data_IF_776803529026
#
_entry.id   IF_776803529026
#
_cell.length_a   1.000
_cell.length_b   1.000
_cell.length_c   1.000
_cell.angle_alpha   90.00
_cell.angle_beta   90.00
_cell.angle_gamma   90.00
#
_symmetry.space_group_name_H-M   'P 1'
#
loop_
_entity.id
_entity.type
_entity.pdbx_description
1 polymer ?
#
# COMPACT_ATOMS: atom_id res chain seq x y z
N UNK A 1 -5.91 -3.63 -18.73
CA UNK A 1 -4.83 -2.76 -18.20
C UNK A 1 -4.24 -2.78 -16.69
N UNK A 2 -3.55 -1.98 -16.15
CA UNK A 2 -3.18 -2.41 -14.56
C UNK A 2 -4.35 -1.57 -13.56
N UNK A 3 -4.76 -2.13 -12.71
CA UNK A 3 -5.95 -1.16 -12.17
C UNK A 3 -4.89 -0.66 -11.01
N UNK A 4 -5.62 0.67 -9.96
CA UNK A 4 -4.66 1.11 -8.89
C UNK A 4 -4.52 0.06 -7.56
N UNK A 5 -3.36 -0.18 -6.68
CA UNK A 5 -2.72 -0.66 -5.95
C UNK A 5 -2.21 0.22 -4.33
N UNK A 6 -3.16 -0.20 -3.73
CA UNK A 6 -2.57 0.49 -2.23
C UNK A 6 -1.68 -0.91 -1.45
N UNK A 7 -1.66 -2.24 -2.04
CA UNK A 7 -0.93 -3.37 -1.13
C UNK A 7 0.10 -3.63 -2.70
N UNK A 8 1.29 -3.48 -2.37
CA UNK A 8 2.77 -3.66 -3.19
C UNK A 8 3.13 -5.09 -2.57
N UNK A 9 3.32 -6.05 -3.29
CA UNK A 9 3.94 -7.35 -3.06
C UNK A 9 4.12 -8.48 -3.83
N UNK A 10 5.57 -8.98 -4.20
CA UNK A 10 5.80 -9.68 -4.86
C UNK A 10 6.64 -9.06 -6.07
N UNK A 11 6.41 -7.94 -6.24
CA UNK A 11 7.13 -7.06 -7.33
C UNK A 11 8.67 -7.45 -7.97
N UNK A 12 9.82 -7.67 -6.42
CA UNK A 12 10.61 -7.64 -6.78
C UNK A 12 11.20 -9.42 -6.04
N UNK A 13 10.57 -10.09 -6.00
CA UNK A 13 10.78 -11.88 -5.43
C UNK A 13 11.97 -12.78 -6.33
N UNK A 14 11.59 -12.16 -8.12
CA UNK A 14 12.57 -12.58 -8.92
C UNK A 14 14.61 -11.70 -8.81
N UNK A 15 14.39 -10.92 -7.90
CA UNK A 15 15.34 -10.28 -7.49
C UNK A 15 15.48 -10.74 -6.39
N UNK A 16 15.57 -11.70 -5.36
CA UNK A 16 15.55 -12.58 -3.96
C UNK A 16 17.41 -12.39 -4.11
N UNK A 17 17.78 -13.25 -5.22
CA UNK A 17 18.79 -14.17 -5.15
C UNK A 17 20.13 -12.70 -5.36
N UNK A 18 19.62 -12.19 -6.55
CA UNK A 18 20.57 -10.70 -6.63
C UNK A 18 20.43 -10.22 -5.66
N UNK A 19 19.67 -9.70 -4.93
CA UNK A 19 20.06 -9.22 -3.30
C UNK A 19 20.74 -9.80 -2.47
N UNK A 20 20.60 -10.78 -2.15
CA UNK A 20 21.41 -11.19 -1.43
C UNK A 20 22.94 -11.45 -1.49
N UNK A 21 23.07 -11.61 -3.04
CA UNK A 21 24.83 -11.58 -3.58
C UNK A 21 25.33 -10.43 -3.19
N UNK A 22 24.98 -9.02 -2.78
CA UNK A 22 25.30 -8.22 -2.45
C UNK A 22 25.14 -7.81 -1.36
N UNK A 23 26.39 -6.93 -0.79
CA UNK A 23 26.45 -6.43 0.91
C UNK A 23 25.20 -5.62 1.23
N UNK A 24 24.51 -6.50 2.43
CA UNK A 24 23.71 -5.97 2.94
C UNK A 24 23.37 -5.64 4.83
N UNK A 25 22.45 -5.94 5.22
CA UNK A 25 22.70 -5.86 6.38
C UNK A 25 20.84 -6.71 6.81
N UNK A 26 20.74 -7.79 7.79
CA UNK A 26 19.72 -8.20 7.70
C UNK A 26 19.03 -7.33 9.09
N UNK A 27 18.02 -6.99 9.39
CA UNK A 27 16.89 -6.44 10.08
C UNK A 27 15.49 -7.07 10.55
N UNK A 28 15.26 -6.95 11.58
CA UNK A 28 13.81 -7.33 11.89
C UNK A 28 13.35 -6.31 12.75
N UNK A 29 12.08 -6.00 12.51
CA UNK A 29 11.31 -4.91 12.95
C UNK A 29 10.14 -6.04 13.88
N UNK A 30 9.70 -5.57 15.18
CA UNK A 30 8.87 -6.10 15.79
C UNK A 30 7.26 -5.45 15.51
N UNK A 31 6.18 -5.84 15.49
CA UNK A 31 4.66 -5.57 15.41
C UNK A 31 5.05 -4.22 15.78
N UNK A 32 4.60 -2.78 15.40
CA UNK A 32 4.29 -1.59 15.91
C UNK A 32 5.46 -0.95 16.13
N UNK A 33 6.44 -1.48 15.28
CA UNK A 33 7.67 -0.77 15.23
C UNK A 33 8.12 0.23 14.06
N UNK A 34 8.46 1.19 14.41
CA UNK A 34 8.55 2.17 13.16
C UNK A 34 10.01 1.99 12.15
N UNK A 35 10.13 1.62 11.17
CA UNK A 35 10.91 2.10 10.16
C UNK A 35 11.85 3.41 9.76
N UNK A 36 10.62 4.05 10.19
CA UNK A 36 10.79 5.81 9.75
C UNK A 36 9.83 6.29 10.56
N UNK A 37 10.05 7.44 11.20
CA UNK A 37 9.23 8.35 11.62
C UNK A 37 9.23 9.81 11.40
N UNK A 38 8.15 10.38 11.59
CA UNK A 38 8.65 12.12 10.60
C UNK A 38 9.08 12.69 11.46
N UNK A 39 10.23 13.69 10.41
CA UNK A 39 11.42 14.40 10.48
C UNK A 39 12.59 13.49 10.27
N UNK A 40 12.87 12.19 9.72
CA UNK A 40 13.64 11.04 9.41
C UNK A 40 14.27 10.74 8.09
N UNK A 41 15.17 11.52 7.51
CA UNK A 41 15.66 10.94 6.36
C UNK A 41 15.27 9.63 5.33
N UNK A 42 14.48 9.03 4.38
CA UNK A 42 15.01 7.77 4.13
C UNK A 42 16.12 7.18 3.83
N UNK A 43 17.14 7.06 4.38
CA UNK A 43 18.38 6.87 3.67
C UNK A 43 18.94 5.52 3.45
N UNK A 44 17.63 4.92 3.75
CA UNK A 44 18.24 3.00 3.45
C UNK A 44 16.58 2.44 2.87
N UNK A 45 17.14 1.60 1.92
CA UNK A 45 16.10 1.06 0.91
C UNK A 45 16.06 -0.43 1.68
N UNK A 46 14.89 -0.96 1.90
CA UNK A 46 14.50 -2.21 2.33
C UNK A 46 13.77 -3.60 1.08
N UNK A 47 14.56 -4.55 1.11
CA UNK A 47 13.73 -5.38 0.72
C UNK A 47 13.11 -6.39 1.62
N UNK A 48 12.07 -6.56 1.59
CA UNK A 48 10.84 -7.18 2.36
C UNK A 48 10.77 -8.86 2.54
N UNK A 49 11.95 -9.14 3.21
CA UNK A 49 11.92 -10.77 3.32
C UNK A 49 10.32 -11.38 3.53
N UNK A 50 9.74 -10.97 4.78
CA UNK A 50 8.31 -11.20 5.33
C UNK A 50 8.30 -10.05 5.89
N UNK A 51 6.45 -10.50 6.06
CA UNK A 51 5.52 -9.52 6.95
C UNK A 51 5.21 -8.37 6.19
N UNK A 52 4.98 -7.30 6.72
CA UNK A 52 3.68 -6.10 5.99
C UNK A 52 3.88 -5.03 7.02
N UNK A 53 4.45 -3.79 6.25
CA UNK A 53 4.24 -2.73 6.50
C UNK A 53 3.01 -1.46 6.17
N UNK A 54 3.07 -0.64 7.12
CA UNK A 54 2.10 0.74 6.47
C UNK A 54 3.24 1.92 6.89
N UNK A 55 2.70 2.41 5.18
CA UNK A 55 2.97 3.94 5.05
C UNK A 55 2.06 4.89 4.61
N UNK A 56 1.89 6.29 5.63
CA UNK A 56 1.20 7.09 6.05
C UNK A 56 1.48 8.35 6.09
N UNK A 57 0.52 9.55 6.19
CA UNK A 57 1.56 10.87 6.84
C UNK A 57 0.00 11.05 8.07
N UNK A 58 0.76 11.71 8.71
CA UNK A 58 -0.06 12.58 9.94
C UNK A 58 -0.61 14.15 9.98
N UNK A 59 -1.57 14.68 9.10
CA UNK A 59 -1.86 15.87 9.09
C UNK A 59 -1.77 16.96 10.97
N UNK A 60 -1.37 18.03 10.36
CA UNK A 60 -1.98 18.85 11.65
C UNK A 60 -3.28 19.10 12.59
N UNK A 61 -4.14 18.73 11.65
CA UNK A 61 -5.43 18.37 12.44
C UNK A 61 -5.84 17.40 12.72
N UNK A 62 -4.98 16.50 13.08
CA UNK A 62 -4.97 14.84 13.68
C UNK A 62 -5.29 13.96 12.65
N UNK A 63 -5.94 14.21 11.24
CA UNK A 63 -6.10 13.44 9.92
C UNK A 63 -5.28 12.52 9.53
N UNK A 64 -5.16 11.43 9.35
CA UNK A 64 -4.29 10.24 9.13
C UNK A 64 -4.34 9.93 7.56
N UNK A 65 -3.48 10.44 6.30
CA UNK A 65 -3.93 9.40 5.12
C UNK A 65 -2.24 8.60 5.00
N UNK A 66 -3.20 7.29 5.08
CA UNK A 66 -2.47 6.20 4.57
C UNK A 66 -2.67 6.34 2.96
N UNK A 67 -1.03 6.12 2.78
CA UNK A 67 -0.68 6.30 0.89
C UNK A 67 -0.29 4.98 1.00
N UNK A 68 0.31 3.73 1.40
CA UNK A 68 0.11 2.17 0.77
C UNK A 68 0.54 1.02 2.38
N UNK A 69 0.17 0.11 1.75
CA UNK A 69 1.36 -1.07 1.86
C UNK A 69 2.18 -1.73 1.52
N UNK A 70 2.86 -2.30 2.39
CA UNK A 70 3.94 -3.57 1.00
C UNK A 70 4.14 -4.26 2.14
N UNK A 71 4.74 -5.86 1.39
CA UNK A 71 4.54 -7.45 2.22
C UNK A 71 5.39 -7.59 1.49
N UNK A 72 5.73 -8.93 1.64
CA UNK A 72 6.89 -10.09 1.67
C UNK A 72 7.15 -9.30 -0.43
N UNK A 73 8.43 -9.04 -0.86
CA UNK A 73 8.66 -9.43 -2.18
C UNK A 73 8.93 -8.14 -2.82
N UNK A 74 8.11 -6.95 -1.45
CA UNK A 74 8.44 -5.72 -2.08
C UNK A 74 9.72 -4.99 -1.92
N UNK A 75 9.98 -4.13 -2.17
CA UNK A 75 10.74 -2.45 -1.52
C UNK A 75 10.23 -1.94 -1.03
N UNK A 76 11.21 -1.12 0.02
CA UNK A 76 10.42 0.30 0.02
C UNK A 76 11.60 0.96 1.31
N UNK A 77 11.94 2.23 1.32
CA UNK A 77 11.32 3.14 0.15
C UNK A 77 11.60 2.71 -1.48
N UNK A 78 10.95 3.33 -2.46
CA UNK A 78 11.31 3.20 -3.56
C UNK A 78 12.85 4.08 -3.81
N UNK A 79 13.83 3.51 -4.81
CA UNK A 79 15.06 4.10 -4.80
C UNK A 79 14.95 5.18 -5.95
N UNK A 80 15.47 6.54 -5.36
CA UNK A 80 15.96 7.74 -6.37
C UNK A 80 17.07 8.61 -5.53
N UNK A 81 17.51 9.28 -6.28
CA UNK A 81 18.41 10.11 -6.21
C UNK A 81 18.06 11.48 -6.14
N UNK A 82 16.92 12.28 -5.97
CA UNK A 82 16.59 13.56 -5.32
C UNK A 82 16.02 13.44 -4.05
N UNK A 83 16.04 14.32 -3.27
CA UNK A 83 15.41 14.58 -2.12
C UNK A 83 13.81 15.22 -2.17
N UNK A 84 13.05 14.28 -1.78
CA UNK A 84 11.90 15.15 -1.70
C UNK A 84 11.60 15.62 -0.16
N UNK A 85 10.98 16.72 -0.05
CA UNK A 85 10.77 17.44 1.26
C UNK A 85 9.70 16.83 2.11
N UNK A 86 8.93 16.50 1.09
CA UNK A 86 7.16 15.46 1.44
C UNK A 86 7.78 14.22 2.35
N UNK A 87 8.88 13.50 1.89
CA UNK A 87 9.31 12.77 2.91
C UNK A 87 9.59 12.63 4.36
N UNK A 88 10.17 13.86 4.52
CA UNK A 88 9.89 14.23 6.30
C UNK A 88 8.85 14.19 6.86
N UNK A 89 7.55 14.30 6.20
CA UNK A 89 5.94 14.23 7.02
C UNK A 89 5.98 13.13 7.30
N UNK A 90 6.42 11.52 6.56
CA UNK A 90 5.70 10.47 6.18
C UNK A 90 6.36 9.66 7.44
N UNK A 91 5.62 8.46 7.47
CA UNK A 91 5.61 7.69 8.82
C UNK A 91 5.41 6.03 8.50
N UNK A 92 6.97 5.19 9.12
CA UNK A 92 6.71 3.92 8.29
C UNK A 92 6.69 2.98 9.78
N UNK A 93 5.44 1.97 9.47
CA UNK A 93 5.65 1.18 10.59
C UNK A 93 5.24 -0.15 10.63
N UNK A 94 5.78 -1.28 11.09
CA UNK A 94 5.83 -2.63 11.20
C UNK A 94 3.94 -2.86 11.01
N UNK A 95 3.07 -3.63 10.58
CA UNK A 95 1.89 -4.38 11.04
C UNK A 95 2.36 -5.46 11.30
N UNK A 96 2.98 -6.51 11.14
CA UNK A 96 3.17 -7.37 11.79
C UNK A 96 4.80 -7.62 12.14
N UNK A 97 5.29 -8.73 12.56
CA UNK A 97 6.49 -8.78 12.92
C UNK A 97 7.22 -8.63 11.24
N UNK A 98 8.23 -7.70 10.90
CA UNK A 98 8.63 -8.19 9.53
C UNK A 98 10.74 -8.30 9.43
N UNK A 99 10.91 -8.96 8.73
CA UNK A 99 12.38 -9.53 8.10
C UNK A 99 12.67 -8.66 6.77
N UNK A 100 13.86 -8.19 7.02
CA UNK A 100 14.39 -6.93 5.75
C UNK A 100 15.87 -7.23 5.49
N UNK A 101 16.26 -7.35 4.00
CA UNK A 101 17.72 -6.75 3.85
C UNK A 101 17.44 -5.47 3.37
N UNK A 102 18.40 -4.60 4.55
CA UNK A 102 18.76 -3.57 4.45
C UNK A 102 19.75 -3.03 3.99
N UNK A 103 19.61 -1.91 2.47
CA UNK A 103 20.78 -1.56 1.67
C UNK A 103 21.18 -0.02 1.93
N UNK A 104 21.92 0.18 1.88
CA UNK A 104 22.67 1.92 1.81
C UNK A 104 22.13 2.28 0.45
N UNK A 105 21.57 3.41 -0.04
CA UNK A 105 21.28 4.10 -0.89
C UNK A 105 22.16 4.02 -1.80
N UNK A 106 23.78 4.22 -1.14
CA UNK A 106 24.96 3.80 -2.33
C UNK A 106 25.14 2.40 -2.96
N UNK A 107 24.95 1.24 -1.88
CA UNK A 107 24.98 0.14 -2.33
C UNK A 107 23.74 0.13 -3.66
N UNK A 108 21.93 0.29 -3.36
CA UNK A 108 20.80 0.06 -4.31
C UNK A 108 21.56 1.20 -5.36
N UNK A 109 22.09 2.09 -5.37
CA UNK A 109 22.53 2.79 -6.64
C UNK A 109 23.36 1.80 -7.73
N UNK A 110 24.59 1.15 -6.84
CA UNK A 110 25.23 0.56 -7.54
C UNK A 110 24.13 -0.82 -8.54
N UNK A 111 23.73 -1.45 -7.45
CA UNK A 111 22.65 -2.78 -7.89
C UNK A 111 21.74 -1.93 -9.24
N UNK A 112 21.20 -0.93 -9.11
CA UNK A 112 20.63 -0.40 -10.12
C UNK A 112 21.32 0.09 -11.17
N UNK A 113 22.44 0.33 -11.04
CA UNK A 113 22.77 0.77 -12.66
C UNK A 113 23.69 -0.12 -13.23
N UNK A 114 24.10 -1.61 -12.72
CA UNK A 114 25.09 -2.53 -12.45
C UNK A 114 23.56 -4.22 -13.20
N UNK A 115 22.49 -3.79 -13.23
CA UNK A 115 21.56 -4.54 -13.35
C UNK A 115 19.63 -3.70 -14.26
N UNK A 116 19.95 -3.74 -15.44
CA UNK A 116 19.17 -2.92 -16.38
C UNK A 116 17.43 -3.79 -15.88
N UNK A 117 17.49 -4.99 -15.54
CA UNK A 117 16.23 -5.79 -15.26
C UNK A 117 15.52 -5.34 -13.96
N UNK A 118 16.40 -4.72 -12.71
CA UNK A 118 16.06 -4.25 -11.76
C UNK A 118 15.79 -2.71 -11.76
N UNK A 119 16.41 -1.96 -12.98
CA UNK A 119 16.05 -0.63 -12.91
C UNK A 119 14.96 -0.43 -13.76
N UNK A 120 14.41 -1.13 -14.74
CA UNK A 120 12.98 -1.55 -14.80
C UNK A 120 11.92 -1.68 -14.20
N UNK A 121 12.20 -2.70 -13.58
CA UNK A 121 11.71 -3.13 -12.12
C UNK A 121 11.06 -1.96 -10.94
N UNK A 122 12.25 -1.16 -11.09
CA UNK A 122 11.90 -0.09 -10.06
C UNK A 122 11.13 1.22 -10.85
N UNK A 123 11.36 1.00 -12.29
CA UNK A 123 10.40 2.13 -12.63
C UNK A 123 8.99 1.93 -13.22
N UNK A 124 8.64 0.49 -13.41
CA UNK A 124 7.34 0.08 -13.46
C UNK A 124 6.91 -0.08 -12.11
N UNK A 125 7.20 -0.23 -10.53
CA UNK A 125 7.06 -0.32 -9.62
C UNK A 125 6.54 1.32 -9.04
N UNK A 126 7.25 2.57 -9.71
CA UNK A 126 6.80 4.10 -9.42
C UNK A 126 5.90 4.30 -10.58
N UNK A 127 5.96 3.69 -11.80
CA UNK A 127 4.39 4.00 -12.58
C UNK A 127 3.16 3.21 -12.42
N UNK A 128 3.23 2.45 -11.07
CA UNK A 128 2.19 1.83 -10.46
C UNK A 128 1.74 2.53 -9.02
N UNK A 129 2.47 3.38 -8.74
CA UNK A 129 2.29 4.41 -7.71
C UNK A 129 2.16 5.91 -8.25
N UNK A 130 2.19 5.97 -9.62
CA UNK A 130 1.95 7.25 -10.68
C UNK A 130 0.05 6.98 -10.45
N UNK A 131 -0.09 5.75 -10.92
CA UNK A 131 -0.83 5.09 -11.73
C UNK A 131 -2.23 5.21 -10.86
N UNK A 132 -1.80 5.03 -9.36
CA UNK A 132 -2.81 5.08 -7.71
C UNK A 132 -2.63 6.55 -7.67
N UNK A 133 -1.44 7.64 -7.59
CA UNK A 133 -2.02 9.01 -7.07
C UNK A 133 -2.86 9.68 -8.18
N UNK A 134 -2.44 9.56 -10.13
CA UNK A 134 -3.46 9.94 -10.50
C UNK A 134 -4.89 9.41 -10.29
N UNK A 135 -5.29 8.41 -9.95
CA UNK A 135 -6.53 7.84 -9.66
C UNK A 135 -7.62 8.40 -8.36
N UNK A 136 -6.32 8.43 -7.35
CA UNK A 136 -6.89 9.33 -6.10
C UNK A 136 -6.85 11.19 -7.03
N UNK A 137 -6.61 11.63 -7.16
CA UNK A 137 -6.55 12.96 -7.61
C UNK A 137 -7.22 13.30 -8.54
N UNK A 138 -7.27 12.08 -9.69
CA UNK A 138 -8.41 12.94 -10.70
C UNK A 138 -9.64 12.29 -10.54
N UNK A 139 -9.83 10.89 -9.97
CA UNK A 139 -11.17 10.29 -9.77
C UNK A 139 -11.61 10.09 -8.68
N UNK A 140 -11.12 9.55 -7.58
CA UNK A 140 -11.38 9.42 -6.72
C UNK A 140 -11.86 10.72 -5.87
N UNK A 141 -11.37 11.43 -5.94
CA UNK A 141 -11.36 13.06 -5.10
C UNK A 141 -12.92 13.61 -5.53
N UNK A 142 -13.69 13.29 -7.02
CA UNK A 142 -15.09 13.68 -6.58
C UNK A 142 -16.02 12.84 -6.47
N UNK A 143 -15.33 11.37 -6.54
CA UNK A 143 -16.40 10.30 -6.36
C UNK A 143 -17.47 10.48 -4.85
N UNK A 144 -18.67 10.38 -4.35
CA UNK A 144 -19.08 9.97 -3.66
C UNK A 144 -18.79 9.15 -2.18
N UNK A 145 -18.54 9.52 -1.00
CA UNK A 145 -18.22 8.84 -0.17
C UNK A 145 -18.65 7.35 -0.30
N UNK A 146 -19.34 7.34 -0.73
CA UNK A 146 -20.45 5.37 -0.95
C UNK A 146 -19.14 4.61 -1.94
N UNK A 147 -19.31 5.54 -3.27
CA UNK A 147 -18.35 5.12 -4.47
C UNK A 147 -16.70 5.09 -4.03
N UNK A 148 -16.29 5.90 -2.88
CA UNK A 148 -14.98 5.90 -2.56
C UNK A 148 -15.17 4.45 -2.21
N UNK A 149 -15.74 4.02 -1.18
CA UNK A 149 -15.62 2.71 -0.70
C UNK A 149 -15.36 1.27 -1.28
N UNK A 150 -16.52 1.86 -2.04
CA UNK A 150 -16.77 0.54 -3.10
C UNK A 150 -15.75 0.57 -3.86
N UNK A 151 -15.08 1.22 -4.87
CA UNK A 151 -13.95 1.18 -5.68
C UNK A 151 -12.77 0.68 -4.64
N UNK A 152 -12.37 1.62 -3.49
CA UNK A 152 -11.43 0.75 -2.48
C UNK A 152 -11.53 -1.00 -2.29
N UNK A 153 -12.86 -1.21 -1.53
CA UNK A 153 -13.06 -2.72 -1.41
C UNK A 153 -13.03 -3.40 -2.50
N UNK A 154 -13.21 -3.15 -4.02
CA UNK A 154 -12.92 -3.94 -5.20
C UNK A 154 -11.56 -4.00 -5.41
N UNK A 155 -10.89 -2.72 -5.61
CA UNK A 155 -9.20 -2.66 -5.65
C UNK A 155 -8.49 -3.93 -4.88
N UNK A 156 -8.80 -3.27 -3.37
CA UNK A 156 -8.25 -4.35 -2.61
C UNK A 156 -8.86 -6.07 -2.87
N UNK A 157 -9.72 -6.39 -3.22
CA UNK A 157 -10.21 -7.81 -3.73
C UNK A 157 -9.42 -8.13 -4.88
N UNK A 158 -9.41 -7.85 -6.16
CA UNK A 158 -9.02 -7.87 -7.24
C UNK A 158 -7.36 -7.94 -7.21
N UNK A 159 -6.94 -7.29 -6.72
CA UNK A 159 -5.58 -7.06 -6.42
C UNK A 159 -5.18 -8.13 -5.45
N UNK A 160 -5.58 -8.92 -4.83
CA UNK A 160 -5.34 -9.99 -3.97
C UNK A 160 -5.95 -11.20 -4.32
N UNK A 161 -5.60 -11.92 -5.38
CA UNK A 161 -5.79 -13.32 -5.85
C UNK A 161 -6.03 -14.12 -5.24
N UNK A 162 -5.49 -14.44 -4.32
CA UNK A 162 -5.64 -15.60 -3.15
C UNK A 162 -6.32 -15.32 -2.22
N UNK A 163 -7.08 -13.98 -1.98
CA UNK A 163 -8.40 -14.41 -0.65
C UNK A 163 -9.64 -13.51 -1.32
N UNK A 164 -10.29 -14.06 -1.78
CA UNK A 164 -11.71 -13.48 -1.69
C UNK A 164 -12.04 -13.07 -0.26
N UNK A 165 -11.45 -11.96 0.37
CA UNK A 165 -11.74 -11.25 1.79
C UNK A 165 -10.46 -11.33 2.42
N UNK A 166 -10.25 -9.81 2.48
CA UNK A 166 -8.76 -9.12 3.09
C UNK A 166 -8.44 -10.01 4.64
N UNK A 167 -7.93 -10.07 4.43
CA UNK A 167 -6.78 -10.57 5.90
C UNK A 167 -5.80 -9.84 6.22
N UNK A 168 -5.78 -8.69 5.55
CA UNK A 168 -5.29 -7.54 5.81
C UNK A 168 -6.38 -6.71 6.97
N UNK A 169 -5.91 -6.79 8.24
CA UNK A 169 -7.05 -6.54 9.49
C UNK A 169 -7.10 -4.79 9.18
N UNK A 170 -8.07 -4.99 8.62
CA UNK A 170 -8.63 -3.27 7.88
C UNK A 170 -10.02 -2.38 8.95
N UNK A 171 -9.35 -1.92 9.86
CA UNK A 171 -10.04 -1.28 10.44
C UNK A 171 -11.09 -0.31 9.90
N UNK A 172 -11.89 -0.28 10.81
CA UNK A 172 -12.65 1.08 9.62
C UNK A 172 -12.10 2.56 10.27
N UNK A 173 -11.23 2.70 10.94
CA UNK A 173 -10.30 3.67 10.89
C UNK A 173 -8.74 3.52 9.66
N UNK A 174 -8.49 2.43 9.68
CA UNK A 174 -7.79 2.26 8.57
C UNK A 174 -8.63 2.52 7.28
N UNK A 175 -9.71 2.05 6.67
CA UNK A 175 -10.30 2.30 5.70
C UNK A 175 -10.70 4.34 5.43
N UNK A 176 -10.87 4.83 6.70
CA UNK A 176 -11.16 6.32 6.99
C UNK A 176 -10.26 6.64 6.30
N UNK A 177 -8.70 6.38 7.29
CA UNK A 177 -7.57 7.20 6.28
C UNK A 177 -6.63 6.73 5.24
N UNK A 178 -7.38 5.88 4.90
CA UNK A 178 -6.91 5.42 2.78
C UNK A 178 -7.88 6.41 2.23
N UNK A 179 -9.01 6.44 2.78
CA UNK A 179 -9.78 7.34 1.98
C UNK A 179 -9.87 8.99 2.11
N UNK A 180 -9.69 9.31 3.12
CA UNK A 180 -9.89 10.41 3.58
C UNK A 180 -11.37 11.42 3.97
N UNK A 181 -12.16 10.12 4.44
CA UNK A 181 -13.31 10.03 5.30
C UNK A 181 -13.43 9.72 6.50
N UNK A 182 -14.28 10.49 7.15
CA UNK A 182 -14.97 10.36 8.24
C UNK A 182 -15.14 8.52 8.80
N UNK A 183 -14.96 8.14 10.26
CA UNK A 183 -15.79 7.30 10.54
C UNK A 183 -16.77 6.69 10.32
N UNK A 184 -17.86 7.99 10.72
CA UNK A 184 -19.44 7.79 11.05
C UNK A 184 -19.60 7.42 9.10
N UNK A 185 -19.27 8.29 7.98
CA UNK A 185 -18.96 8.26 6.68
C UNK A 185 -18.58 6.45 6.27
N UNK A 186 -17.55 5.97 6.86
CA UNK A 186 -17.47 4.54 6.64
C UNK A 186 -18.33 3.35 7.14
N UNK A 187 -18.67 3.79 8.24
CA UNK A 187 -19.67 3.07 9.01
C UNK A 187 -20.68 3.10 8.23
N UNK A 188 -21.69 3.90 7.63
CA UNK A 188 -22.87 4.34 6.78
C UNK A 188 -22.72 3.29 5.76
N UNK A 189 -21.46 3.56 4.85
CA UNK A 189 -21.04 3.09 3.34
C UNK A 189 -21.40 1.69 3.73
N UNK A 190 -20.54 0.66 4.92
CA UNK A 190 -20.34 -0.76 4.92
C UNK A 190 -21.72 -1.16 5.84
N UNK A 191 -22.78 -0.62 6.16
CA UNK A 191 -23.81 -0.60 6.63
C UNK A 191 -24.57 -0.72 5.30
N UNK A 192 -24.73 0.05 4.78
CA UNK A 192 -25.05 0.03 3.16
C UNK A 192 -24.96 -1.66 2.39
N UNK A 193 -23.69 -1.19 2.00
CA UNK A 193 -23.36 -2.80 1.20
C UNK A 193 -23.54 -3.99 2.28
N UNK A 194 -23.18 -4.06 3.85
CA UNK A 194 -24.37 -5.55 3.99
C UNK A 194 -25.86 -5.36 4.15
N UNK A 195 -26.46 -4.73 4.31
CA UNK A 195 -27.95 -4.74 3.74
C UNK A 195 -27.94 -5.24 2.20
N UNK A 196 -27.08 -4.98 1.70
CA UNK A 196 -27.34 -5.35 0.17
C UNK A 196 -26.53 -6.72 0.02
N UNK A 197 -25.83 -7.22 0.90
CA UNK A 197 -25.40 -8.64 1.02
C UNK A 197 -24.05 -8.99 0.09
N UNK A 198 -24.00 -7.86 -0.39
CA UNK A 198 -22.56 -7.57 -1.09
C UNK A 198 -21.28 -8.05 -0.09
N UNK A 199 -21.03 -7.10 0.92
CA UNK A 199 -20.31 -7.94 2.28
C UNK A 199 -20.64 -8.34 3.70
N UNK A 200 -19.66 -9.13 4.75
CA UNK A 200 -19.70 -9.44 5.47
C UNK A 200 -18.99 -8.72 6.27
N UNK A 201 -18.84 -8.69 7.53
CA UNK A 201 -18.10 -7.76 8.17
C UNK A 201 -17.86 -8.93 9.71
N UNK A 202 -16.82 -9.13 9.82
CA UNK A 202 -16.26 -9.44 11.33
C UNK A 202 -15.23 -8.95 11.94
N UNK A 203 -14.77 -9.13 12.91
CA UNK A 203 -13.93 -8.43 14.10
C UNK A 203 -12.62 -8.59 12.84
N UNK A 204 -12.57 -6.88 12.76
CA UNK A 204 -11.18 -6.28 12.08
C UNK A 204 -11.00 -7.46 10.33
N UNK A 205 -12.58 -7.66 9.92
CA UNK A 205 -12.37 -8.31 9.23
C UNK A 205 -13.55 -7.79 7.72
N UNK A 206 -13.29 -7.86 6.45
CA UNK A 206 -14.18 -7.05 5.47
C UNK A 206 -14.16 -8.42 4.45
N UNK A 207 -15.11 -9.61 4.27
CA UNK A 207 -15.24 -9.92 3.11
C UNK A 207 -16.07 -9.60 2.04
N UNK A 208 -15.59 -9.42 1.29
CA UNK A 208 -16.49 -9.29 -0.46
C UNK A 208 -17.54 -10.86 -0.90
N UNK A 209 -18.90 -10.50 -0.58
CA UNK A 209 -19.84 -12.11 -0.64
C UNK A 209 -20.41 -11.96 -2.39
N UNK A 210 -19.92 -10.36 -2.62
CA UNK A 210 -20.49 -10.63 -4.12
C UNK A 210 -20.14 -9.56 -4.75
N UNK A 211 -18.62 -9.81 -5.98
CA UNK A 211 -17.55 -9.08 -6.70
C UNK A 211 -18.25 -8.38 -7.48
N UNK A 212 -19.29 -9.16 -8.63
CA UNK A 212 -20.17 -8.80 -9.49
C UNK A 212 -20.67 -7.39 -9.15
N UNK A 213 -21.42 -7.42 -7.83
CA UNK A 213 -22.34 -6.14 -7.60
C UNK A 213 -21.76 -5.65 -6.48
N UNK A 214 -20.50 -5.29 -6.39
CA UNK A 214 -19.66 -4.57 -5.74
C UNK A 214 -18.91 -3.95 -7.26
N UNK A 215 -18.79 -4.21 -8.19
CA UNK A 215 -18.66 -3.85 -9.10
C UNK A 215 -19.47 -2.92 -10.19
N UNK A 216 -20.24 -3.28 -10.06
CA UNK A 216 -21.57 -2.38 -10.72
C UNK A 216 -21.75 -1.03 -9.64
N UNK A 217 -21.19 -0.81 -8.32
CA UNK A 217 -21.23 0.73 -7.65
C UNK A 217 -20.45 0.91 -7.65
N UNK A 218 -19.05 0.37 -8.69
CA UNK A 218 -17.89 1.34 -8.67
C UNK A 218 -17.86 2.23 -9.89
N UNK A 219 -16.52 3.60 -9.73
CA UNK A 219 -16.72 4.24 -10.78
C UNK A 219 -16.34 3.60 -12.25
N UNK A 220 -16.35 3.88 -13.53
CA UNK A 220 -15.75 3.01 -14.58
C UNK A 220 -14.50 3.01 -14.40
N UNK A 221 -13.65 4.08 -13.91
CA UNK A 221 -12.29 4.17 -13.82
C UNK A 221 -11.73 3.32 -12.70
N UNK A 222 -12.61 1.95 -12.01
CA UNK A 222 -12.01 1.37 -10.95
C UNK A 222 -12.39 0.24 -12.04
N UNK A 223 -13.31 -0.32 -12.80
CA UNK A 223 -13.44 -1.49 -13.19
C UNK A 223 -13.44 -1.84 -14.50
N UNK A 224 -13.26 -0.62 -15.12
CA UNK A 224 -13.29 -0.79 -16.63
C UNK A 224 -12.24 -1.28 -17.82
#
# INVERSE_FOLDING_TARGET
MLTPRYYFTGEFCRFYDYFLSHPHTEKHFAKGEYLWRTGQPHEKIHYIKSGALMHYADHENGHRKIISFHGEGSIFPGYHTCGFKIELSLTTVALTEISVLEFTRQQFSQMFEENTELSEQVVNWYSMYVNRLLFETVHQEYNSSFVKICNLLYLLTVNNPQNYGFDIAITQDALAGMLGLSRVQITRGLAQLRRQSIIATGRGKITVTDLPALARLCSSETTG
#
